data_IF_062845970738
#
_entry.id   IF_062845970738
#
_cell.length_a   1.000
_cell.length_b   1.000
_cell.length_c   1.000
_cell.angle_alpha   90.00
_cell.angle_beta   90.00
_cell.angle_gamma   90.00
#
_symmetry.space_group_name_H-M   'P 1'
#
loop_
_entity.id
_entity.type
_entity.pdbx_description
1 polymer ?
#
# COMPACT_ATOMS: atom_id res chain seq x y z
N UNK A 1 -18.84 32.33 -67.75
CA UNK A 1 -18.46 32.46 -66.07
C UNK A 1 -18.57 31.26 -65.27
N UNK A 2 -17.40 30.62 -65.08
CA UNK A 2 -16.88 29.20 -64.33
C UNK A 2 -17.28 29.81 -62.34
N UNK A 3 -18.00 29.39 -61.96
CA UNK A 3 -17.73 29.29 -60.72
C UNK A 3 -17.14 28.49 -59.66
N UNK A 4 -16.02 28.62 -59.04
CA UNK A 4 -15.21 27.81 -58.54
C UNK A 4 -15.77 27.60 -57.18
N UNK A 5 -16.49 26.30 -56.81
CA UNK A 5 -17.08 26.06 -55.25
C UNK A 5 -15.71 25.48 -54.63
N UNK A 6 -15.47 26.07 -53.51
CA UNK A 6 -14.25 25.63 -52.61
C UNK A 6 -15.04 24.89 -51.47
N UNK A 7 -14.90 23.76 -51.63
CA UNK A 7 -15.55 22.69 -50.40
C UNK A 7 -14.68 22.96 -49.39
N UNK A 8 -14.98 23.55 -48.17
CA UNK A 8 -14.04 23.75 -46.72
C UNK A 8 -14.43 22.49 -46.43
N UNK A 9 -13.45 21.68 -46.29
CA UNK A 9 -13.04 20.11 -45.05
C UNK A 9 -13.02 20.57 -43.68
N UNK A 10 -13.83 20.83 -42.69
CA UNK A 10 -13.42 20.97 -41.38
C UNK A 10 -12.65 19.47 -40.74
N UNK A 11 -11.84 19.95 -40.31
CA UNK A 11 -10.87 18.60 -39.37
C UNK A 11 -11.67 18.53 -38.10
N UNK A 12 -12.19 17.55 -37.62
CA UNK A 12 -12.35 17.34 -36.67
C UNK A 12 -11.41 16.59 -36.24
N UNK A 13 -10.44 17.24 -35.02
CA UNK A 13 -9.89 16.95 -34.21
C UNK A 13 -10.78 16.23 -32.96
N UNK A 14 -10.89 15.45 -32.83
CA UNK A 14 -11.10 14.54 -31.96
C UNK A 14 -10.67 14.44 -30.72
N UNK A 15 -10.72 15.55 -29.82
CA UNK A 15 -9.84 15.48 -28.47
C UNK A 15 -10.40 14.24 -27.26
N UNK A 16 -9.22 13.65 -27.65
CA UNK A 16 -9.10 11.85 -26.53
C UNK A 16 -9.56 12.46 -25.69
N UNK A 17 -10.51 12.17 -24.98
CA UNK A 17 -10.97 12.98 -23.43
C UNK A 17 -10.16 11.60 -22.56
N UNK A 18 -9.17 11.35 -21.74
CA UNK A 18 -8.50 10.45 -20.53
C UNK A 18 -9.49 10.94 -20.04
N UNK A 19 -9.61 9.32 -19.31
CA UNK A 19 -10.08 9.51 -17.57
C UNK A 19 -9.56 10.54 -16.81
N UNK A 20 -10.35 11.03 -16.00
CA UNK A 20 -9.07 11.82 -14.80
C UNK A 20 -8.64 10.29 -13.69
N UNK A 21 -7.59 11.05 -13.00
CA UNK A 21 -6.94 9.71 -11.71
C UNK A 21 -8.12 9.78 -11.04
N UNK A 22 -8.71 8.56 -10.35
CA UNK A 22 -8.93 8.56 -9.53
C UNK A 22 -8.48 8.76 -8.12
N UNK A 23 -9.02 9.00 -7.04
CA UNK A 23 -8.53 8.47 -5.83
C UNK A 23 -9.51 7.51 -4.69
N UNK A 24 -8.82 6.68 -4.34
CA UNK A 24 -9.79 5.20 -3.56
C UNK A 24 -9.05 5.93 -2.36
N UNK A 25 -9.87 5.97 -1.35
CA UNK A 25 -10.08 6.18 0.03
C UNK A 25 -9.43 4.24 0.56
N UNK A 26 -9.08 4.02 1.66
CA UNK A 26 -8.68 2.34 1.71
C UNK A 26 -9.87 2.26 2.77
N UNK A 27 -10.35 1.33 2.88
CA UNK A 27 -11.39 0.64 3.79
C UNK A 27 -10.50 -0.39 4.87
N UNK A 28 -10.83 0.57 6.24
CA UNK A 28 -9.85 0.17 7.35
C UNK A 28 -10.24 -1.64 7.62
N UNK A 29 -11.92 -1.53 7.30
CA UNK A 29 -11.93 -3.21 7.69
C UNK A 29 -11.26 -4.26 6.93
N UNK A 30 -10.60 -3.76 5.62
CA UNK A 30 -10.10 -5.16 4.74
C UNK A 30 -9.15 -4.68 4.28
N UNK A 31 -8.39 -3.89 4.91
CA UNK A 31 -6.58 -3.30 5.12
C UNK A 31 -5.99 -3.08 6.15
N UNK A 32 -5.19 -4.90 6.10
CA UNK A 32 -4.42 -5.32 6.89
C UNK A 32 -2.73 -5.57 6.27
N UNK A 33 -1.61 -5.03 7.07
CA UNK A 33 -0.32 -5.15 6.79
C UNK A 33 -0.21 -6.00 7.54
N UNK A 34 0.20 -7.50 7.26
CA UNK A 34 0.94 -8.56 7.93
C UNK A 34 2.18 -8.45 7.64
N UNK A 35 2.85 -9.14 8.58
CA UNK A 35 4.59 -9.50 8.46
C UNK A 35 4.79 -10.70 9.34
N UNK A 36 5.75 -11.38 8.49
CA UNK A 36 6.71 -12.85 9.19
C UNK A 36 8.32 -12.07 10.24
N UNK A 37 8.76 -12.44 11.08
CA UNK A 37 9.40 -12.69 11.41
C UNK A 37 10.36 -13.40 12.42
N UNK A 38 11.55 -13.42 12.09
CA UNK A 38 12.05 -14.51 12.54
C UNK A 38 12.66 -14.45 14.53
N UNK A 39 12.54 -15.95 14.28
CA UNK A 39 12.34 -16.03 16.22
C UNK A 39 13.49 -17.16 16.24
N UNK A 40 14.67 -16.80 16.87
CA UNK A 40 15.70 -17.66 17.33
C UNK A 40 16.51 -18.09 16.48
N UNK A 41 16.78 -17.24 14.79
CA UNK A 41 17.45 -17.64 14.23
C UNK A 41 17.51 -18.99 13.50
N UNK A 42 16.18 -19.14 13.03
CA UNK A 42 14.70 -19.98 12.13
C UNK A 42 14.40 -20.64 13.30
N UNK A 43 14.44 -20.98 14.40
CA UNK A 43 13.48 -21.89 14.77
C UNK A 43 11.93 -21.97 15.10
N UNK A 44 11.57 -21.21 14.64
CA UNK A 44 10.12 -20.47 14.10
C UNK A 44 9.93 -19.17 13.61
N UNK A 45 8.92 -18.67 12.90
CA UNK A 45 8.31 -17.66 12.35
C UNK A 45 7.25 -17.35 13.14
N UNK A 46 7.25 -15.66 13.47
CA UNK A 46 6.80 -14.89 14.02
C UNK A 46 5.63 -14.55 13.33
N UNK A 47 4.28 -14.74 13.31
CA UNK A 47 3.76 -13.78 12.41
C UNK A 47 2.84 -12.42 13.38
N UNK A 48 2.25 -11.09 12.47
CA UNK A 48 1.73 -10.66 13.19
C UNK A 48 0.87 -9.63 12.36
N UNK A 49 -0.03 -8.61 12.71
CA UNK A 49 -0.61 -7.48 11.45
C UNK A 49 -0.55 -6.36 12.70
N UNK A 50 -1.35 -4.95 11.37
CA UNK A 50 -1.50 -4.24 12.24
C UNK A 50 -3.42 -4.44 11.87
N UNK A 51 -3.99 -4.12 13.12
CA UNK A 51 -5.31 -3.63 12.35
C UNK A 51 -6.08 -2.26 12.32
N UNK A 52 -5.11 -1.21 12.60
CA UNK A 52 -5.48 -0.21 12.00
C UNK A 52 -4.30 0.74 10.98
N UNK A 53 -4.83 0.81 9.79
CA UNK A 53 -4.44 1.13 8.46
C UNK A 53 -5.09 2.76 8.14
N UNK A 54 -4.90 3.41 7.83
CA UNK A 54 -5.47 4.61 7.05
C UNK A 54 -4.72 5.13 5.52
N UNK A 55 -4.91 5.44 4.80
CA UNK A 55 -4.61 6.06 3.29
C UNK A 55 -5.40 6.37 2.38
N UNK A 56 -4.58 6.42 1.23
CA UNK A 56 -5.25 6.77 0.13
C UNK A 56 -4.65 6.16 -1.18
N UNK A 57 -5.31 5.92 -2.32
CA UNK A 57 -4.31 5.16 -3.63
C UNK A 57 -4.96 6.41 -4.40
N UNK A 58 -3.93 7.05 -5.47
CA UNK A 58 -4.26 7.87 -6.64
C UNK A 58 -4.26 6.65 -7.68
N UNK A 59 -4.80 6.21 -8.83
CA UNK A 59 -4.67 5.27 -9.27
C UNK A 59 -5.18 6.23 -11.02
N UNK A 60 -4.46 6.11 -11.70
CA UNK A 60 -4.50 6.28 -12.96
C UNK A 60 -3.83 5.29 -14.72
N UNK A 61 -5.18 4.71 -14.90
CA UNK A 61 -5.03 3.30 -15.43
C UNK A 61 -4.54 3.65 -16.71
N UNK A 62 -5.07 4.81 -17.71
CA UNK A 62 -4.90 5.16 -19.03
C UNK A 62 -3.43 5.66 -18.99
N UNK A 63 -3.40 6.67 -17.65
CA UNK A 63 -2.11 7.22 -18.10
C UNK A 63 -0.71 6.30 -17.16
N UNK A 64 -1.24 4.49 -16.97
CA UNK A 64 -0.25 3.91 -16.03
C UNK A 64 0.23 4.26 -14.90
N UNK A 65 -0.32 5.34 -14.08
CA UNK A 65 0.70 5.91 -13.34
C UNK A 65 -0.69 5.78 -11.67
N UNK A 66 0.29 6.66 -10.58
CA UNK A 66 -0.61 6.59 -9.51
C UNK A 66 0.51 6.55 -7.85
N UNK A 67 -0.16 6.82 -7.14
CA UNK A 67 0.70 7.66 -5.98
C UNK A 67 0.28 6.48 -4.99
N UNK A 68 0.46 6.05 -3.66
CA UNK A 68 0.24 5.20 -2.73
C UNK A 68 0.96 6.41 -1.43
N UNK A 69 -0.12 6.74 -0.68
CA UNK A 69 -0.01 6.87 0.89
C UNK A 69 -1.03 6.81 2.00
N UNK A 70 0.11 5.72 3.02
CA UNK A 70 -0.44 5.09 3.66
C UNK A 70 -0.19 5.18 5.55
N UNK A 71 -0.59 5.32 6.04
CA UNK A 71 -0.50 5.01 7.45
C UNK A 71 -0.74 4.00 8.14
N UNK A 72 0.18 3.55 9.30
CA UNK A 72 0.03 2.13 9.49
C UNK A 72 -0.19 2.36 11.71
N UNK A 73 -0.69 2.64 12.38
CA UNK A 73 -1.28 2.56 13.83
C UNK A 73 -0.14 1.47 14.36
N UNK A 74 1.18 1.79 14.88
CA UNK A 74 2.23 1.28 15.47
C UNK A 74 1.29 0.12 16.73
N UNK A 75 0.79 1.45 17.28
CA UNK A 75 -0.42 0.36 18.72
C UNK A 75 -1.26 -0.17 18.55
N UNK A 76 -1.34 -0.48 16.74
CA UNK A 76 -2.28 -1.57 16.58
C UNK A 76 -1.93 -3.20 16.19
N UNK A 77 -0.74 -3.11 16.70
CA UNK A 77 0.66 -4.48 16.44
C UNK A 77 -0.78 -5.53 17.34
N UNK A 78 -0.89 -6.65 16.48
CA UNK A 78 -1.51 -7.79 16.58
C UNK A 78 -0.82 -9.01 15.85
N UNK A 79 -0.34 -9.99 17.23
CA UNK A 79 0.32 -11.24 17.32
C UNK A 79 -0.60 -12.52 17.50
N UNK A 80 -2.11 -12.03 18.29
CA UNK A 80 -3.22 -12.98 18.72
C UNK A 80 -2.82 -13.09 20.16
N UNK A 81 -1.76 -12.61 21.03
CA UNK A 81 -1.01 -12.79 22.36
C UNK A 81 -0.88 -11.46 22.94
N UNK A 82 -1.86 -10.92 24.01
CA UNK A 82 -1.73 -9.64 24.48
C UNK A 82 -0.62 -9.29 25.03
N UNK A 83 0.56 -10.58 25.49
CA UNK A 83 1.65 -10.14 25.87
C UNK A 83 3.04 -9.58 25.36
N UNK A 84 2.36 -10.11 23.53
CA UNK A 84 3.57 -10.37 23.21
C UNK A 84 3.04 -9.09 22.39
N UNK A 85 1.88 -8.64 22.17
CA UNK A 85 1.32 -7.24 21.79
C UNK A 85 1.97 -5.98 22.51
N UNK A 86 2.05 -6.46 23.87
CA UNK A 86 2.50 -5.10 24.92
C UNK A 86 3.96 -5.33 24.80
N UNK A 87 4.37 -5.80 24.75
CA UNK A 87 6.43 -6.12 24.14
C UNK A 87 6.26 -5.17 23.15
N UNK A 88 5.89 -5.91 21.85
CA UNK A 88 6.34 -5.13 20.93
C UNK A 88 6.19 -3.55 21.04
N UNK A 89 5.04 -3.10 21.59
CA UNK A 89 4.52 -1.69 21.84
C UNK A 89 6.07 -1.38 22.64
N UNK A 90 6.37 -1.54 23.21
CA UNK A 90 7.70 -1.13 24.27
C UNK A 90 8.79 -0.47 23.52
N UNK A 91 9.24 0.30 24.43
CA UNK A 91 10.51 1.04 23.70
C UNK A 91 11.79 -0.19 23.27
N UNK A 92 11.81 -1.52 23.79
CA UNK A 92 12.26 -2.37 23.23
C UNK A 92 12.44 -2.80 21.33
N UNK A 93 10.88 -2.52 21.19
CA UNK A 93 10.87 -3.07 19.85
C UNK A 93 10.59 -1.74 18.97
N UNK A 94 8.90 -1.20 18.86
CA UNK A 94 8.10 -0.02 18.06
C UNK A 94 8.39 1.12 18.91
N UNK A 95 8.72 0.92 20.42
CA UNK A 95 8.43 2.43 20.89
C UNK A 95 7.45 3.36 20.34
N UNK A 96 6.04 2.70 20.71
CA UNK A 96 5.30 3.11 20.15
C UNK A 96 4.78 4.41 20.79
N UNK A 97 5.00 4.84 22.27
CA UNK A 97 4.94 6.46 22.47
C UNK A 97 5.97 7.43 21.73
N UNK A 98 6.69 7.15 21.10
CA UNK A 98 7.61 7.78 20.55
C UNK A 98 7.64 7.92 19.11
N UNK A 99 7.01 6.51 18.87
CA UNK A 99 6.84 6.99 17.19
C UNK A 99 5.68 5.71 16.74
N UNK A 100 4.28 6.98 17.11
CA UNK A 100 3.24 5.97 16.96
C UNK A 100 2.45 5.70 15.89
N UNK A 101 2.86 5.73 14.11
CA UNK A 101 2.61 5.59 13.24
C UNK A 101 4.34 4.80 12.69
N UNK A 102 3.73 4.10 11.37
CA UNK A 102 4.71 3.90 10.28
C UNK A 102 3.85 4.70 8.94
N UNK A 103 4.53 5.06 8.05
CA UNK A 103 4.16 5.64 6.73
C UNK A 103 4.76 5.14 5.74
N UNK A 104 4.55 4.60 4.93
CA UNK A 104 4.09 5.06 3.01
C UNK A 104 3.66 5.48 1.91
N UNK A 105 4.81 5.78 1.19
CA UNK A 105 4.88 6.92 0.74
C UNK A 105 5.65 6.29 -0.96
N UNK A 106 4.63 6.34 -2.08
CA UNK A 106 5.31 5.71 -2.67
C UNK A 106 4.68 5.78 -4.37
N UNK A 107 5.26 5.35 -5.80
CA UNK A 107 4.10 5.56 -6.68
C UNK A 107 4.20 4.34 -7.82
N UNK A 108 3.38 4.02 -8.23
CA UNK A 108 3.55 2.77 -8.95
C UNK A 108 4.39 2.96 -10.50
N UNK A 109 5.29 2.09 -10.86
CA UNK A 109 6.50 1.73 -11.54
C UNK A 109 6.38 1.24 -12.32
N UNK A 110 5.78 -0.09 -12.54
CA UNK A 110 5.70 -1.29 -13.45
C UNK A 110 4.20 -1.44 -13.38
N UNK A 111 3.73 -1.76 -14.75
CA UNK A 111 2.16 -2.12 -14.74
C UNK A 111 2.26 -3.58 -15.83
N UNK A 112 1.43 -4.05 -16.14
CA UNK A 112 0.70 -5.43 -16.59
C UNK A 112 -0.65 -4.96 -17.31
N UNK A 113 -0.96 -4.72 -18.38
CA UNK A 113 -1.92 -4.07 -19.02
C UNK A 113 -2.14 -2.73 -17.98
N UNK A 114 -3.50 -3.20 -17.31
CA UNK A 114 -3.50 -1.65 -17.04
C UNK A 114 -3.27 -2.17 -15.33
N UNK A 115 -2.62 -2.90 -14.52
CA UNK A 115 -2.58 -3.67 -13.53
C UNK A 115 -1.15 -2.83 -13.38
N UNK A 116 -1.52 -2.50 -11.92
CA UNK A 116 0.22 -1.91 -11.47
C UNK A 116 0.61 -3.35 -10.63
N UNK A 117 1.74 -3.44 -10.90
CA UNK A 117 2.30 -4.88 -10.25
C UNK A 117 3.75 -4.21 -9.57
N UNK A 118 4.33 -3.12 -9.77
CA UNK A 118 5.03 -2.56 -8.66
C UNK A 118 4.95 -1.36 -8.35
N UNK A 119 5.58 -0.93 -6.95
CA UNK A 119 5.46 0.52 -6.34
C UNK A 119 6.83 0.95 -5.99
N UNK A 120 7.01 1.87 -6.03
CA UNK A 120 8.62 1.88 -5.14
C UNK A 120 8.36 3.41 -4.77
N UNK A 121 8.76 3.69 -3.37
CA UNK A 121 8.93 4.57 -2.26
C UNK A 121 9.18 4.34 -1.08
N UNK A 122 9.22 5.17 -0.20
CA UNK A 122 9.72 5.15 1.31
C UNK A 122 8.67 4.88 2.08
N UNK A 123 9.96 3.85 3.56
CA UNK A 123 8.88 3.31 4.11
C UNK A 123 9.58 4.25 5.78
N UNK A 124 8.74 5.38 6.46
CA UNK A 124 8.73 6.10 7.66
C UNK A 124 8.46 5.40 8.35
N UNK A 125 9.43 4.42 9.50
CA UNK A 125 9.40 3.45 10.79
C UNK A 125 10.12 3.98 11.42
N UNK A 126 9.78 3.99 12.90
CA UNK A 126 10.41 4.20 14.40
C UNK A 126 11.57 5.12 13.93
N UNK A 127 10.71 6.54 13.40
CA UNK A 127 11.64 7.34 13.16
C UNK A 127 12.91 7.70 11.74
N UNK A 128 13.24 6.90 11.06
CA UNK A 128 13.47 6.50 10.07
C UNK A 128 13.04 6.00 8.91
N UNK A 129 13.51 6.55 7.84
CA UNK A 129 13.26 7.05 6.37
C UNK A 129 13.46 6.12 5.52
N UNK A 130 13.84 4.64 4.83
CA UNK A 130 13.99 3.94 3.75
C UNK A 130 13.32 3.99 2.43
N UNK A 131 13.83 3.28 1.83
CA UNK A 131 13.46 2.82 0.38
C UNK A 131 12.76 1.60 0.32
N UNK A 132 11.66 1.44 0.34
CA UNK A 132 10.83 -0.25 0.08
C UNK A 132 10.60 -0.03 -1.06
N UNK A 133 10.88 -1.10 -2.19
CA UNK A 133 9.76 -1.66 -3.11
C UNK A 133 8.64 -2.46 -2.81
N UNK A 134 7.20 -2.47 -3.10
CA UNK A 134 6.59 -3.41 -3.08
C UNK A 134 6.35 -4.13 -4.19
N UNK A 135 6.43 -5.15 -4.37
CA UNK A 135 5.63 -6.35 -5.97
C UNK A 135 4.02 -6.49 -5.24
N UNK A 136 3.32 -5.88 -6.06
CA UNK A 136 2.09 -6.08 -6.09
C UNK A 136 1.81 -7.27 -6.87
N UNK A 137 1.32 -8.26 -5.93
CA UNK A 137 0.88 -10.07 -6.71
C UNK A 137 -0.33 -9.78 -7.38
N UNK A 138 -0.86 -9.41 -6.61
CA UNK A 138 -2.66 -9.30 -7.29
C UNK A 138 -3.46 -7.90 -7.55
N UNK A 139 -3.90 -7.33 -8.25
CA UNK A 139 -5.06 -5.79 -8.44
C UNK A 139 -5.91 -6.29 -9.24
N UNK A 140 -7.21 -6.40 -8.85
CA UNK A 140 -8.41 -5.94 -9.42
C UNK A 140 -9.55 -4.75 -8.64
N UNK A 141 -10.02 -4.66 -9.75
CA UNK A 141 -11.51 -3.58 -9.08
C UNK A 141 -12.40 -4.09 -9.99
N UNK A 142 -13.42 -4.30 -9.02
CA UNK A 142 -14.83 -4.95 -9.24
C UNK A 142 -16.43 -4.02 -8.92
N UNK A 143 -17.34 -4.10 -8.83
CA UNK A 143 -18.51 -3.52 -8.60
C UNK A 143 -19.02 -4.33 -7.19
N UNK A 144 -18.81 -3.95 -6.30
CA UNK A 144 -19.29 -4.50 -5.25
C UNK A 144 -20.61 -5.29 -5.32
N UNK A 145 -20.63 -6.77 -5.26
CA UNK A 145 -22.13 -6.86 -5.37
C UNK A 145 -23.24 -6.54 -4.23
N UNK A 146 -22.71 -6.19 -3.12
CA UNK A 146 -23.94 -5.84 -2.13
C UNK A 146 -23.73 -4.77 -1.82
N UNK A 147 -22.70 -3.74 -1.91
CA UNK A 147 -22.94 -1.87 -1.95
C UNK A 147 -23.19 -1.73 -3.24
N UNK A 148 -22.82 -2.29 -4.26
CA UNK A 148 -23.36 -1.91 -5.50
C UNK A 148 -22.16 -0.56 -6.01
N UNK A 149 -20.85 -0.63 -5.49
CA UNK A 149 -20.30 0.17 -5.69
C UNK A 149 -18.86 -0.31 -6.39
N UNK A 150 -17.72 0.61 -7.00
CA UNK A 150 -16.81 0.31 -7.36
C UNK A 150 -15.59 0.17 -6.09
N UNK A 151 -15.06 -1.30 -6.41
CA UNK A 151 -14.42 -1.68 -5.21
C UNK A 151 -12.82 -2.10 -5.92
N UNK A 152 -11.65 -1.52 -5.38
CA UNK A 152 -10.20 -2.00 -5.84
C UNK A 152 -9.69 -2.74 -5.14
N UNK A 153 -8.96 -3.56 -5.21
CA UNK A 153 -8.01 -4.69 -3.96
C UNK A 153 -7.12 -4.95 -4.51
N UNK A 154 -6.09 -5.20 -3.84
CA UNK A 154 -4.68 -5.39 -3.70
C UNK A 154 -4.02 -6.68 -2.93
N UNK A 155 -3.07 -7.75 -3.53
CA UNK A 155 -2.31 -8.05 -3.17
C UNK A 155 -0.75 -7.76 -2.88
N UNK A 156 -0.04 -7.36 -2.40
CA UNK A 156 1.43 -6.80 -2.20
C UNK A 156 1.90 -7.47 -1.11
N UNK A 157 3.56 -7.74 -1.50
CA UNK A 157 4.38 -8.02 -0.56
C UNK A 157 5.66 -7.24 -0.51
N UNK A 158 6.61 -7.41 0.57
CA UNK A 158 8.24 -6.76 0.51
C UNK A 158 8.90 -7.67 1.41
N UNK A 159 10.60 -6.96 1.24
CA UNK A 159 11.00 -7.75 2.22
C UNK A 159 12.37 -6.46 2.58
N UNK A 160 12.48 -6.40 4.08
CA UNK A 160 13.06 -5.20 4.34
C UNK A 160 13.71 -5.62 5.79
N UNK A 161 15.05 -5.17 5.97
CA UNK A 161 15.81 -5.26 7.17
C UNK A 161 15.23 -4.42 8.33
N UNK A 162 14.96 -5.12 9.49
CA UNK A 162 14.19 -4.16 10.59
C UNK A 162 14.99 -3.24 11.16
N UNK A 163 16.33 -4.08 11.30
CA UNK A 163 17.16 -2.78 12.14
C UNK A 163 18.17 -2.02 11.36
N UNK A 164 17.26 -1.60 9.79
CA UNK A 164 17.83 -0.38 9.31
C UNK A 164 16.74 0.58 9.44
N UNK A 165 15.98 0.48 10.07
CA UNK A 165 15.25 1.33 11.14
C UNK A 165 15.00 1.22 12.39
N UNK A 166 16.43 0.99 13.10
CA UNK A 166 16.50 0.99 14.86
C UNK A 166 15.52 -0.02 15.58
N UNK A 167 14.80 -0.91 14.57
CA UNK A 167 14.21 -2.08 15.92
C UNK A 167 15.36 -3.42 15.32
N UNK A 168 16.13 -3.44 16.58
CA UNK A 168 16.97 -4.60 16.41
C UNK A 168 17.09 -5.73 17.89
N UNK A 169 16.08 -5.32 18.36
CA UNK A 169 15.40 -6.23 19.22
C UNK A 169 16.03 -7.97 18.90
N UNK A 170 16.84 -8.70 19.89
CA UNK A 170 16.49 -10.33 19.58
C UNK A 170 18.12 -10.37 18.95
N UNK A 171 18.71 -9.77 18.47
CA UNK A 171 19.80 -9.48 17.48
C UNK A 171 20.83 -10.09 18.67
N UNK A 172 20.94 -10.16 19.88
CA UNK A 172 22.17 -10.71 20.64
C UNK A 172 21.71 -12.50 20.78
N UNK A 173 20.62 -12.36 20.85
CA UNK A 173 19.99 -13.96 20.86
C UNK A 173 20.13 -14.80 19.37
N UNK A 174 20.64 -13.94 18.31
CA UNK A 174 20.66 -14.51 16.74
C UNK A 174 19.38 -14.57 16.37
N UNK A 175 18.44 -13.24 16.19
CA UNK A 175 17.37 -13.34 15.61
C UNK A 175 17.66 -12.99 14.37
N UNK A 176 17.44 -13.03 12.87
CA UNK A 176 17.30 -12.69 11.63
C UNK A 176 16.42 -11.05 11.58
N UNK A 177 17.09 -10.33 11.27
CA UNK A 177 16.82 -8.60 11.22
C UNK A 177 15.67 -8.73 9.68
N UNK A 178 15.44 -9.44 8.89
CA UNK A 178 14.95 -9.72 7.74
C UNK A 178 13.03 -9.96 8.31
N UNK A 179 12.19 -8.64 7.61
CA UNK A 179 10.58 -8.91 7.71
C UNK A 179 10.41 -9.51 6.43
N UNK A 180 9.41 -10.07 6.49
CA UNK A 180 8.91 -10.35 4.97
C UNK A 180 6.83 -9.43 5.24
N UNK A 181 6.77 -8.42 4.43
CA UNK A 181 5.79 -8.61 4.50
C UNK A 181 4.59 -8.77 3.78
N UNK A 182 3.06 -9.29 4.04
CA UNK A 182 2.55 -9.32 3.17
C UNK A 182 0.92 -8.56 3.44
N UNK A 183 0.47 -7.60 2.25
CA UNK A 183 -0.26 -6.50 2.43
C UNK A 183 -1.49 -7.09 1.47
N UNK A 184 -2.82 -7.27 2.19
CA UNK A 184 -3.94 -6.94 1.74
C UNK A 184 -4.42 -5.84 1.69
N UNK A 185 -4.88 -5.19 0.93
CA UNK A 185 -6.04 -3.84 1.01
C UNK A 185 -6.69 -3.68 -0.19
N UNK A 186 -7.75 -3.40 0.60
CA UNK A 186 -9.03 -2.46 -0.54
C UNK A 186 -9.40 -1.23 -0.48
N UNK A 187 -9.69 -0.26 -1.38
CA UNK A 187 -10.57 0.63 -1.32
C UNK A 187 -11.44 1.02 -2.08
N UNK A 188 -12.24 1.96 -1.92
CA UNK A 188 -13.66 2.80 -3.39
C UNK A 188 -13.24 4.00 -3.04
N UNK A 189 -13.61 4.78 -4.48
CA UNK A 189 -13.30 6.15 -4.98
C UNK A 189 -13.79 7.16 -3.77
N UNK A 190 -13.01 7.92 -3.43
CA UNK A 190 -13.23 8.82 -2.33
C UNK A 190 -14.85 9.38 -2.58
N UNK A 191 -15.02 9.65 -1.44
CA UNK A 191 -16.70 10.15 -1.52
C UNK A 191 -17.77 9.26 -1.57
N UNK A 192 -17.38 7.69 -1.64
CA UNK A 192 -17.93 6.91 -0.96
C UNK A 192 -18.34 6.46 0.16
N UNK A 193 -19.75 6.82 0.56
CA UNK A 193 -19.95 5.88 1.98
C UNK A 193 -18.93 4.79 1.92
N UNK A 194 -18.50 4.54 3.52
CA UNK A 194 -18.30 3.05 3.83
C UNK A 194 -19.12 2.11 3.25
N UNK A 195 -18.51 0.85 3.39
CA UNK A 195 -18.88 0.24 2.84
C UNK A 195 -19.71 -0.72 4.38
#
# INVERSE_FOLDING_TARGET
MNRIVLASIAALIGSSAFAAPVTYTLDPSHTYPSFEADHFGGLSVWRGKFDTTSGKVVYDKDAKAGSIDVTVDMSSVNFGMPKLNEHAKSAELFDVAKYPTAVYSGKFTKFSGESPTEAQGTLTMHGVTKPVTLTINSFKCIMNPMSKKQVCGADASATFNRADFGVNFGDKYGFKQEVKLQIQVEGSPAGSPAA
#
